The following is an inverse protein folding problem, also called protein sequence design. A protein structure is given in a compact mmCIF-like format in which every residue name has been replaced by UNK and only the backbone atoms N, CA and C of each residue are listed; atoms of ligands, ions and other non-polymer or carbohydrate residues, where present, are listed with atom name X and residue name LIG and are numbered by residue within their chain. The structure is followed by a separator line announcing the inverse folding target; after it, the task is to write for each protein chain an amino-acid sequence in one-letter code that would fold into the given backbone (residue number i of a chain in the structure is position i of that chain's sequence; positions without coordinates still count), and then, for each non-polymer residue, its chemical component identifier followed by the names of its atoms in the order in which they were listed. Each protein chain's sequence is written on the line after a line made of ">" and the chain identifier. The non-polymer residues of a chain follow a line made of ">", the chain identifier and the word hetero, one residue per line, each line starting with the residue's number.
data_IF_089418296271
#
_entry.id   IF_089418296271
#
_cell.length_a   1.000
_cell.length_b   1.000
_cell.length_c   1.000
_cell.angle_alpha   90.00
_cell.angle_beta   90.00
_cell.angle_gamma   90.00
#
_symmetry.space_group_name_H-M   'P 1'
#
loop_
_entity.id
_entity.type
_entity.pdbx_description
1 polymer ?
#
# COMPACT_ATOMS: atom_id res chain seq x y z
N UNK A 1 6.65 -2.24 12.16
CA UNK A 1 7.64 -1.62 11.20
C UNK A 1 8.77 -2.80 10.56
N UNK A 2 8.58 -3.28 10.29
CA UNK A 2 9.48 -4.09 9.26
C UNK A 2 10.52 -3.55 8.41
N UNK A 3 11.59 -3.07 8.42
CA UNK A 3 12.30 -2.32 7.80
C UNK A 3 13.00 -2.99 6.17
N UNK A 4 11.98 -3.82 6.26
CA UNK A 4 12.15 -4.75 4.41
C UNK A 4 11.51 -3.73 3.92
N UNK A 5 10.29 -3.34 3.83
CA UNK A 5 9.01 -2.66 2.69
C UNK A 5 8.95 -1.28 3.17
N UNK A 6 9.81 -0.45 3.65
CA UNK A 6 9.67 0.99 4.32
C UNK A 6 8.64 2.12 3.33
N UNK A 7 8.10 1.57 2.32
CA UNK A 7 7.19 2.17 1.50
C UNK A 7 6.51 1.66 1.70
N UNK A 8 5.72 0.39 1.39
CA UNK A 8 4.46 -0.62 2.31
C UNK A 8 4.22 0.04 3.56
N UNK A 9 5.32 -0.04 4.52
CA UNK A 9 5.40 -0.03 5.61
C UNK A 9 4.25 1.38 6.50
N UNK A 10 4.92 2.41 5.24
CA UNK A 10 4.15 3.91 5.31
C UNK A 10 2.76 3.29 4.90
N UNK A 11 2.32 3.17 3.97
CA UNK A 11 0.86 2.61 3.39
C UNK A 11 -0.13 1.61 5.00
N UNK A 12 1.16 1.15 5.26
CA UNK A 12 -0.29 0.46 6.44
C UNK A 12 0.25 0.60 7.51
N UNK A 13 0.99 1.35 7.86
CA UNK A 13 0.91 1.80 9.65
C UNK A 13 0.57 3.62 9.69
N UNK A 14 0.51 4.26 8.40
CA UNK A 14 0.28 5.49 8.51
C UNK A 14 -0.64 6.17 8.31
N UNK A 15 -1.18 5.90 7.13
CA UNK A 15 -2.04 5.92 5.88
C UNK A 15 -3.37 4.90 6.81
N UNK A 16 -3.56 3.85 6.42
CA UNK A 16 -4.12 2.29 7.35
C UNK A 16 -4.17 2.16 8.49
N UNK A 17 -3.94 3.70 9.04
CA UNK A 17 -4.36 3.36 10.64
C UNK A 17 -5.42 3.63 10.88
N UNK A 18 -5.98 3.12 12.59
CA UNK A 18 -7.18 3.49 13.11
C UNK A 18 -7.87 4.55 12.48
N UNK A 19 -7.80 5.65 12.65
CA UNK A 19 -8.14 6.75 12.47
C UNK A 19 -8.40 7.44 10.79
N UNK A 20 -7.97 6.46 9.76
CA UNK A 20 -8.15 6.68 8.50
C UNK A 20 -9.35 7.03 7.83
N UNK A 21 -10.25 6.87 8.64
CA UNK A 21 -12.00 7.33 7.76
C UNK A 21 -12.21 8.67 8.22
N UNK A 22 -11.43 9.24 9.16
CA UNK A 22 -11.73 10.65 9.39
C UNK A 22 -10.52 11.19 8.44
N UNK A 23 -9.42 10.67 8.70
CA UNK A 23 -8.21 11.46 8.08
C UNK A 23 -8.22 12.07 6.16
N UNK A 24 -8.30 10.45 5.58
CA UNK A 24 -8.15 10.30 4.48
C UNK A 24 -9.88 10.09 3.83
N UNK A 25 -10.30 9.15 4.34
CA UNK A 25 -12.10 8.89 4.01
C UNK A 25 -12.32 7.43 3.92
N UNK A 26 -13.49 6.64 4.24
CA UNK A 26 -14.17 5.60 4.52
C UNK A 26 -13.78 4.60 3.32
N UNK A 27 -13.28 4.65 1.96
CA UNK A 27 -12.76 4.07 0.86
C UNK A 27 -11.94 3.72 0.75
N UNK A 28 -11.06 2.83 0.00
CA UNK A 28 -9.60 2.19 0.12
C UNK A 28 -8.61 2.77 -0.58
N UNK A 29 -9.53 3.62 -1.93
CA UNK A 29 -9.24 4.72 -2.28
C UNK A 29 -8.59 6.20 -1.85
N UNK A 30 -9.20 6.39 -0.98
CA UNK A 30 -9.58 7.60 -0.22
C UNK A 30 -7.95 7.68 0.34
N UNK A 31 -7.79 6.30 0.81
CA UNK A 31 -6.81 6.12 1.66
C UNK A 31 -5.16 6.00 0.69
N UNK A 32 -5.07 5.31 -0.35
CA UNK A 32 -4.04 4.85 -1.41
C UNK A 32 -4.13 6.01 -2.06
N UNK A 33 -5.03 6.89 -2.40
CA UNK A 33 -4.86 8.23 -3.07
C UNK A 33 -3.63 9.70 -2.48
N UNK A 34 -4.60 9.44 -1.14
CA UNK A 34 -3.71 10.50 0.08
C UNK A 34 -2.46 9.87 0.08
N UNK A 35 -1.85 8.69 0.10
CA UNK A 35 -0.55 8.44 0.28
C UNK A 35 -0.15 8.67 -1.54
N UNK A 36 -0.74 8.19 -2.36
CA UNK A 36 0.05 8.76 -3.65
C UNK A 36 0.06 10.71 -3.82
N UNK A 37 -0.92 11.44 -3.32
CA UNK A 37 -1.00 12.45 -3.70
C UNK A 37 0.08 13.30 -2.76
N UNK A 38 0.79 12.32 -1.84
CA UNK A 38 1.63 13.35 -0.68
C UNK A 38 3.15 12.53 -1.05
N UNK A 39 2.87 11.31 -1.61
CA UNK A 39 4.80 10.59 -1.70
C UNK A 39 5.16 11.19 -3.16
N UNK A 40 6.28 11.15 -3.22
CA UNK A 40 7.33 12.00 -4.36
C UNK A 40 7.40 10.35 -5.22
N UNK A 41 7.37 10.86 -6.47
CA UNK A 41 7.56 9.57 -8.01
C UNK A 41 8.54 8.48 -7.16
N UNK A 42 9.82 8.82 -6.50
CA UNK A 42 10.22 7.73 -6.17
C UNK A 42 10.09 6.72 -5.23
N UNK A 43 9.56 7.27 -4.00
CA UNK A 43 8.38 6.44 -3.59
C UNK A 43 7.29 5.62 -3.38
N UNK A 44 6.69 6.44 -4.39
CA UNK A 44 5.95 5.66 -5.45
C UNK A 44 6.60 4.22 -6.49
N UNK A 45 7.04 4.71 -6.97
CA UNK A 45 8.35 3.57 -7.42
C UNK A 45 8.69 2.53 -6.60
N UNK A 46 8.73 2.84 -5.31
CA UNK A 46 10.05 1.82 -4.10
C UNK A 46 8.45 1.04 -3.80
N UNK A 47 7.68 1.58 -3.94
CA UNK A 47 5.82 0.83 -3.29
C UNK A 47 5.84 -0.07 -3.90
N UNK A 48 5.90 0.02 -5.57
CA UNK A 48 5.60 -0.80 -6.70
C UNK A 48 6.49 -2.10 -6.83
N UNK A 49 7.82 -1.41 -6.19
CA UNK A 49 8.89 -2.59 -6.20
C UNK A 49 9.09 -3.55 -5.07
N UNK A 50 8.25 -2.78 -4.29
CA UNK A 50 8.35 -3.49 -2.55
C UNK A 50 7.40 -4.88 -2.93
N UNK A 51 6.17 -4.22 -3.06
CA UNK A 51 4.74 -5.14 -3.64
C UNK A 51 5.14 -6.13 -4.50
N UNK A 52 6.15 -6.42 -5.54
CA UNK A 52 6.54 -6.88 -6.41
C UNK A 52 7.86 -8.09 -5.84
N UNK A 53 8.34 -7.71 -4.83
CA UNK A 53 9.10 -8.33 -4.29
C UNK A 53 8.50 -9.20 -3.07
N UNK A 54 7.47 -8.42 -2.30
CA UNK A 54 6.56 -9.55 -1.52
C UNK A 54 6.15 -10.72 -1.98
N UNK A 55 5.45 -10.63 -3.20
CA UNK A 55 4.11 -11.49 -4.02
C UNK A 55 5.69 -12.48 -4.74
N UNK A 56 6.86 -12.12 -4.87
CA UNK A 56 7.41 -13.10 -5.64
C UNK A 56 8.26 -13.83 -4.28
N UNK A 57 8.23 -13.25 -3.39
CA UNK A 57 9.23 -13.83 -2.01
C UNK A 57 8.23 -15.01 -1.30
N UNK A 58 6.91 -14.52 -1.25
CA UNK A 58 6.08 -15.41 -0.36
C UNK A 58 5.24 -16.40 -1.44
N UNK A 59 5.23 -17.60 -1.18
CA UNK A 59 4.88 -18.90 -1.81
C UNK A 59 3.24 -18.78 -1.56
N UNK A 60 2.93 -18.17 -0.16
CA UNK A 60 1.72 -17.58 0.31
C UNK A 60 2.00 -16.67 0.61
N UNK A 61 1.10 -15.38 -0.07
CA UNK A 61 1.51 -14.55 0.10
C UNK A 61 -0.06 -14.08 1.15
N UNK A 62 -1.06 -14.78 1.63
CA UNK A 62 -1.90 -13.99 2.69
C UNK A 62 -0.83 -14.19 4.17
N UNK A 63 -0.41 -15.66 3.99
CA UNK A 63 0.22 -15.93 5.50
C UNK A 63 1.69 -14.76 5.44
N UNK A 64 2.39 -14.89 4.39
CA UNK A 64 3.74 -13.99 3.86
C UNK A 64 3.33 -12.45 4.22
N UNK A 65 1.91 -11.29 3.72
CA UNK A 65 1.12 -10.57 4.63
C UNK A 65 1.06 -10.04 5.58
N UNK A 66 -0.06 -11.47 6.47
CA UNK A 66 -0.12 -11.49 7.73
C UNK A 66 1.60 -11.40 8.70
N UNK A 67 2.20 -12.45 8.67
CA UNK A 67 3.72 -12.33 9.21
C UNK A 67 3.86 -10.63 9.22
N UNK A 68 4.27 -10.31 7.90
CA UNK A 68 4.57 -8.99 8.26
C UNK A 68 3.57 -7.89 8.50
N UNK A 69 1.83 -7.74 8.65
CA UNK A 69 1.36 -6.61 8.98
C UNK A 69 0.11 -6.99 10.09
N UNK A 70 0.38 -8.13 10.70
CA UNK A 70 -0.58 -8.81 11.58
C UNK A 70 -0.74 -7.96 12.87
N UNK A 71 0.26 -6.89 12.87
CA UNK A 71 -0.13 -5.83 14.42
C UNK A 71 -0.42 -4.06 13.78
N UNK A 72 -0.90 -4.36 12.18
CA UNK A 72 -1.15 -3.23 11.41
C UNK A 72 -3.13 -3.01 12.12
N UNK A 73 -3.34 -1.78 11.60
CA UNK A 73 -5.15 -1.58 11.61
C UNK A 73 -5.62 -2.15 10.39
N UNK A 74 -4.75 -2.95 9.07
CA UNK A 74 -5.50 -2.53 8.38
C UNK A 74 -5.70 -4.32 8.17
N UNK A 75 -6.75 -5.05 7.95
CA UNK A 75 -7.15 -6.41 7.51
C UNK A 75 -7.70 -6.66 6.35
N UNK A 76 -7.03 -7.20 5.11
CA UNK A 76 -7.94 -7.45 4.28
C UNK A 76 -9.45 -7.92 3.74
N UNK A 77 -9.90 -8.88 4.63
CA UNK A 77 -11.03 -9.08 5.02
C UNK A 77 -12.03 -7.93 5.09
N UNK A 78 -11.68 -7.30 6.15
CA UNK A 78 -12.27 -6.17 6.64
C UNK A 78 -12.86 -4.90 4.83
N UNK A 79 -12.22 -5.14 4.07
CA UNK A 79 -12.41 -4.60 3.34
C UNK A 79 -13.14 -5.20 1.50
N UNK A 80 -13.45 -6.47 1.97
CA UNK A 80 -14.11 -7.80 0.88
C UNK A 80 -12.80 -8.09 -0.19
N UNK A 81 -11.50 -8.11 -0.06
CA UNK A 81 -10.56 -8.38 -0.71
C UNK A 81 -9.48 -9.90 0.21
N UNK A 82 -8.67 -9.76 -0.89
CA UNK A 82 -7.56 -10.68 -0.44
C UNK A 82 -5.88 -9.56 -0.22
N UNK A 83 -4.86 -10.60 0.44
CA UNK A 83 -3.80 -9.89 0.48
C UNK A 83 -3.34 -9.73 -0.82
N UNK A 84 -3.29 -10.28 -1.23
CA UNK A 84 -2.81 -10.63 -2.80
C UNK A 84 -3.79 -9.43 -3.74
N UNK A 85 -5.00 -9.38 -3.52
CA UNK A 85 -5.87 -8.86 -4.33
C UNK A 85 -5.33 -7.01 -4.07
N UNK A 86 -5.63 -6.73 -2.57
CA UNK A 86 -4.91 -5.68 -2.03
C UNK A 86 -4.02 -5.16 -2.58
N UNK A 87 -2.33 -5.89 -2.73
CA UNK A 87 -1.52 -5.72 -3.26
C UNK A 87 -0.88 -5.32 -4.33
N UNK A 88 -2.18 -6.28 -5.67
CA UNK A 88 -2.33 -6.11 -7.30
C UNK A 88 -2.74 -4.48 -7.52
N UNK A 89 -3.73 -4.51 -6.33
CA UNK A 89 -4.51 -3.35 -6.84
C UNK A 89 -3.86 -1.94 -6.40
N UNK A 90 -2.93 -1.85 -5.55
CA UNK A 90 -1.64 -0.69 -4.77
C UNK A 90 -1.09 -0.49 -6.13
N UNK A 91 -0.48 -1.44 -6.39
CA UNK A 91 0.61 -1.79 -7.45
C UNK A 91 0.06 -0.59 -8.67
N UNK A 92 -1.03 -1.55 -9.33
CA UNK A 92 -1.37 -1.27 -10.66
C UNK A 92 -2.29 0.24 -10.02
N UNK A 93 -3.05 1.03 -8.76
CA UNK A 93 -3.15 2.42 -8.75
C UNK A 93 -2.11 3.16 -9.27
N UNK A 94 -1.06 2.67 -7.98
CA UNK A 94 0.40 3.71 -8.07
C UNK A 94 0.87 4.10 -9.26
N UNK A 95 0.82 3.11 -10.11
CA UNK A 95 1.34 2.61 -11.92
C UNK A 95 0.86 3.58 -12.42
N UNK A 96 -0.85 3.79 -12.34
CA UNK A 96 -1.80 4.58 -12.81
C UNK A 96 -1.27 6.17 -13.08
N UNK A 97 -1.46 6.69 -11.58
CA UNK A 97 -1.19 7.87 -11.02
C UNK A 97 0.31 8.03 -11.30
N UNK A 98 1.29 7.01 -11.53
CA UNK A 98 2.68 7.65 -12.19
C UNK A 98 2.70 8.37 -13.71
N UNK A 99 1.34 7.54 -14.37
CA UNK A 99 0.97 7.32 -15.95
C UNK A 99 0.12 9.30 -15.92
N UNK A 100 -0.69 9.57 -14.97
CA UNK A 100 -1.67 10.39 -14.79
C UNK A 100 -0.19 11.87 -14.56
N UNK A 101 0.78 11.80 -13.63
CA UNK A 101 1.50 12.52 -12.96
C UNK A 101 3.15 12.44 -13.16
N UNK A 102 3.35 12.85 -14.62
CA UNK A 102 4.74 12.15 -14.62
C UNK A 102 5.70 13.63 -14.38
N UNK A 103 5.02 14.59 -14.28
CA UNK A 103 6.18 15.47 -13.53
C UNK A 103 6.22 15.98 -12.51
N UNK A 104 6.01 15.00 -11.68
CA UNK A 104 5.49 15.38 -10.28
C UNK A 104 7.02 15.18 -8.90
N UNK A 105 7.75 15.56 -9.64
CA UNK A 105 9.25 15.74 -9.04
C UNK A 105 9.93 17.46 -9.13
N UNK A 106 8.71 17.02 -7.21
CA UNK A 106 9.19 18.11 -6.71
C UNK A 106 8.94 18.05 -5.07
#
# INVERSE_FOLDING_TARGET
>A
MNEQYPFLDILMYAYFNQDYAIISGPELNDVIDEFLNVATQGMIKGLIEEIYDLIDTYKDVEEGFDSLYHDSDFFPELWDTTALDFLNYVSKRAQEFLNEHPEKDE
#
